data_IF_218548867613
#
_entry.id   IF_218548867613
#
_cell.length_a   1.000
_cell.length_b   1.000
_cell.length_c   1.000
_cell.angle_alpha   90.00
_cell.angle_beta   90.00
_cell.angle_gamma   90.00
#
_symmetry.space_group_name_H-M   'P 1'
#
loop_
_entity.id
_entity.type
_entity.pdbx_description
1 polymer ?
#
# COMPACT_ATOMS: atom_id res chain seq x y z
N UNK A 1 -30.69 -13.14 18.93
CA UNK A 1 -29.78 -12.67 19.78
C UNK A 1 -29.35 -11.11 19.67
N UNK A 2 -30.65 -10.68 19.95
CA UNK A 2 -30.55 -9.07 20.09
C UNK A 2 -30.63 -8.18 20.81
N UNK A 3 -30.08 -6.95 20.72
CA UNK A 3 -30.00 -5.86 21.74
C UNK A 3 -28.35 -5.96 22.75
N UNK A 4 -27.42 -5.60 22.26
CA UNK A 4 -25.98 -5.17 23.06
C UNK A 4 -25.10 -4.60 22.15
N UNK A 5 -25.65 -3.59 20.91
CA UNK A 5 -24.89 -3.21 20.10
C UNK A 5 -25.09 -1.75 20.04
N UNK A 6 -26.17 -1.31 20.29
CA UNK A 6 -26.64 0.23 20.36
C UNK A 6 -26.35 1.06 21.00
N UNK A 7 -25.40 0.90 22.50
CA UNK A 7 -25.18 1.37 23.72
C UNK A 7 -24.11 2.53 23.88
N UNK A 8 -23.40 2.16 22.86
CA UNK A 8 -21.63 2.89 22.96
C UNK A 8 -21.92 4.19 22.32
N UNK A 9 -22.59 4.64 21.79
CA UNK A 9 -22.31 5.68 20.57
C UNK A 9 -23.32 7.09 21.72
N UNK A 10 -23.74 6.64 22.86
CA UNK A 10 -24.51 8.01 23.41
C UNK A 10 -24.12 8.33 24.14
N UNK A 11 -22.87 8.29 25.23
CA UNK A 11 -22.23 8.42 26.26
C UNK A 11 -20.79 9.29 26.52
N UNK A 12 -20.43 10.16 24.90
CA UNK A 12 -19.34 10.59 25.18
C UNK A 12 -19.79 12.29 24.56
N UNK A 13 -21.22 12.62 24.85
CA UNK A 13 -21.43 13.97 24.92
C UNK A 13 -22.34 14.32 26.22
N UNK A 14 -21.06 14.55 27.14
CA UNK A 14 -21.38 15.74 28.56
C UNK A 14 -20.02 15.27 29.12
N UNK A 15 -18.66 15.63 28.87
CA UNK A 15 -18.19 16.19 30.35
C UNK A 15 -16.99 17.44 29.41
N UNK A 16 -16.85 18.20 29.15
CA UNK A 16 -16.28 19.16 28.50
C UNK A 16 -16.66 20.60 28.44
N UNK A 17 -17.26 21.25 29.99
CA UNK A 17 -17.50 22.37 30.34
C UNK A 17 -16.27 22.94 31.64
N UNK A 18 -15.22 23.22 31.21
CA UNK A 18 -14.80 24.65 31.77
C UNK A 18 -13.47 24.85 31.56
N UNK A 19 -12.65 25.87 30.16
CA UNK A 19 -12.19 26.76 30.39
C UNK A 19 -12.08 27.73 29.09
N UNK A 20 -12.65 29.19 29.53
CA UNK A 20 -12.61 29.97 28.98
C UNK A 20 -12.13 29.92 27.33
N UNK A 21 -13.20 30.32 26.78
CA UNK A 21 -13.12 30.97 25.64
C UNK A 21 -12.52 32.35 25.59
N UNK A 22 -11.29 33.04 25.58
CA UNK A 22 -10.38 33.88 24.96
C UNK A 22 -10.48 33.56 23.29
N UNK A 23 -11.87 34.78 23.00
CA UNK A 23 -11.89 34.79 20.91
C UNK A 23 -10.36 35.80 20.96
N UNK A 24 -9.86 34.69 20.95
CA UNK A 24 -8.30 35.33 19.77
C UNK A 24 -8.32 35.35 18.20
N UNK A 25 -8.19 36.26 17.54
CA UNK A 25 -8.83 35.74 15.71
C UNK A 25 -8.02 34.56 15.15
N UNK A 26 -8.38 34.39 14.57
CA UNK A 26 -8.32 32.67 13.95
C UNK A 26 -7.28 32.86 12.75
N UNK A 27 -5.75 33.21 13.00
CA UNK A 27 -5.21 32.62 12.58
C UNK A 27 -4.89 31.22 12.26
N UNK A 28 -4.79 30.87 10.95
CA UNK A 28 -5.01 29.16 11.22
C UNK A 28 -3.35 28.71 11.95
N UNK A 29 -3.55 28.22 12.89
CA UNK A 29 -2.48 27.60 13.60
C UNK A 29 -2.44 26.51 13.59
N UNK A 30 -1.73 26.19 12.43
CA UNK A 30 -0.48 24.61 11.80
C UNK A 30 0.00 23.81 13.31
N UNK A 31 -0.53 23.11 13.12
CA UNK A 31 -0.36 22.31 14.76
C UNK A 31 0.58 20.89 13.65
N UNK A 32 1.69 20.51 14.01
CA UNK A 32 2.84 19.96 13.76
C UNK A 32 3.05 18.52 14.65
N UNK A 33 2.53 18.93 15.79
CA UNK A 33 2.83 18.03 16.71
C UNK A 33 1.82 16.77 16.45
N UNK A 34 1.99 15.81 16.73
CA UNK A 34 1.41 14.31 16.89
C UNK A 34 0.95 14.65 18.46
N UNK A 35 -0.41 13.57 18.22
CA UNK A 35 -1.11 12.82 19.57
C UNK A 35 -0.29 11.83 20.11
N UNK A 36 -0.61 11.78 21.70
CA UNK A 36 -0.03 10.81 22.30
C UNK A 36 0.08 9.69 21.90
N UNK A 37 -1.24 9.65 21.59
CA UNK A 37 -1.79 8.02 21.02
C UNK A 37 -0.91 7.89 19.30
N UNK A 38 -0.28 8.68 18.54
CA UNK A 38 0.34 8.97 17.52
C UNK A 38 1.96 8.53 17.39
N UNK A 39 2.14 9.49 18.91
CA UNK A 39 3.57 8.84 19.24
C UNK A 39 3.79 7.19 19.88
N UNK A 40 2.93 7.09 20.56
CA UNK A 40 2.82 5.63 21.03
C UNK A 40 2.99 4.71 19.82
N UNK A 41 2.12 4.77 18.90
CA UNK A 41 2.14 4.08 17.50
C UNK A 41 3.33 4.29 16.88
N UNK A 42 4.30 5.25 17.02
CA UNK A 42 5.59 5.56 16.20
C UNK A 42 6.11 5.25 16.43
N UNK A 43 6.16 4.95 18.29
CA UNK A 43 7.44 3.84 19.03
C UNK A 43 7.23 2.84 18.81
N UNK A 44 5.94 2.11 19.30
CA UNK A 44 5.83 0.80 18.87
C UNK A 44 6.11 0.37 17.20
N UNK A 45 5.80 1.00 16.16
CA UNK A 45 6.41 0.61 14.80
C UNK A 45 7.78 0.48 14.64
N UNK A 46 8.88 1.83 15.73
CA UNK A 46 10.16 1.72 15.20
C UNK A 46 11.01 0.97 16.16
N UNK A 47 10.03 0.29 16.95
CA UNK A 47 10.69 -0.83 18.07
C UNK A 47 10.84 -2.20 17.28
N UNK A 48 9.36 -2.54 16.64
CA UNK A 48 9.19 -3.47 15.95
C UNK A 48 9.95 -3.55 14.72
N UNK A 49 10.29 -2.65 14.00
CA UNK A 49 11.37 -2.50 12.39
C UNK A 49 12.54 -2.74 13.12
N UNK A 50 13.34 -2.20 14.30
CA UNK A 50 14.55 -2.90 14.98
C UNK A 50 14.81 -3.76 15.27
N UNK A 51 14.05 -4.31 15.93
CA UNK A 51 13.83 -6.07 16.53
C UNK A 51 13.64 -7.07 15.25
N UNK A 52 12.64 -6.61 14.42
CA UNK A 52 12.28 -8.28 13.68
C UNK A 52 12.35 -7.92 12.28
N UNK A 53 12.84 -6.86 11.52
CA UNK A 53 12.58 -6.45 10.26
C UNK A 53 14.49 -6.03 9.94
N UNK A 54 15.22 -5.40 10.66
CA UNK A 54 16.39 -4.85 10.46
C UNK A 54 17.21 -5.89 10.53
N UNK A 55 17.35 -7.10 11.37
CA UNK A 55 18.20 -8.16 11.45
C UNK A 55 17.91 -8.91 10.41
N UNK A 56 17.43 -9.11 9.50
CA UNK A 56 16.68 -9.98 8.87
C UNK A 56 16.45 -9.64 7.45
N UNK A 57 16.81 -8.16 7.43
CA UNK A 57 16.01 -7.45 6.09
C UNK A 57 17.28 -8.04 4.73
N UNK A 58 18.39 -7.91 5.14
CA UNK A 58 19.48 -8.07 4.24
C UNK A 58 19.73 -9.88 3.54
N UNK A 59 19.23 -10.71 4.34
CA UNK A 59 19.26 -11.91 4.14
C UNK A 59 17.93 -12.24 3.15
N UNK A 60 16.62 -11.47 3.47
CA UNK A 60 15.40 -11.94 2.45
C UNK A 60 15.95 -11.19 1.58
N UNK A 61 16.65 -9.71 1.31
CA UNK A 61 17.11 -9.02 -0.36
C UNK A 61 17.99 -10.33 -0.64
N UNK A 62 19.05 -10.52 -0.46
CA UNK A 62 19.61 -11.61 -1.10
C UNK A 62 19.13 -12.93 -1.29
N UNK A 63 18.08 -13.50 -1.15
CA UNK A 63 17.68 -15.03 -0.88
C UNK A 63 15.93 -14.60 -1.89
N UNK A 64 16.10 -13.18 -1.66
CA UNK A 64 14.55 -13.10 -2.02
C UNK A 64 13.51 -13.94 -2.04
N UNK A 65 13.35 -14.55 -0.54
CA UNK A 65 12.45 -15.31 0.45
C UNK A 65 11.66 -13.93 0.59
N UNK A 66 9.80 -14.57 0.52
CA UNK A 66 9.08 -14.29 0.78
C UNK A 66 8.87 -14.15 2.98
N UNK A 67 8.71 -12.55 3.24
CA UNK A 67 8.98 -12.17 4.57
C UNK A 67 7.98 -12.92 5.57
N UNK A 68 6.96 -14.03 5.38
CA UNK A 68 6.06 -14.55 5.96
C UNK A 68 6.20 -14.28 7.58
N UNK A 69 7.31 -14.68 8.02
CA UNK A 69 7.26 -14.62 9.58
C UNK A 69 7.01 -13.34 10.15
N UNK A 70 7.58 -12.27 9.45
CA UNK A 70 7.87 -11.37 9.87
C UNK A 70 6.76 -10.28 9.61
N UNK A 71 5.81 -10.60 8.34
CA UNK A 71 4.50 -9.96 8.09
C UNK A 71 3.62 -10.41 9.29
N UNK A 72 3.31 -11.96 9.40
CA UNK A 72 2.94 -12.33 10.66
C UNK A 72 2.52 -11.35 11.78
N UNK A 73 4.01 -11.14 12.51
CA UNK A 73 4.51 -10.77 13.56
C UNK A 73 4.01 -9.21 13.36
N UNK A 74 3.86 -8.40 12.02
CA UNK A 74 3.27 -7.28 12.11
C UNK A 74 1.71 -7.42 11.90
N UNK A 75 1.04 -7.86 11.39
CA UNK A 75 -0.36 -8.46 11.59
C UNK A 75 -1.15 -8.07 12.75
N UNK A 76 0.10 -9.51 13.36
CA UNK A 76 -0.54 -9.19 15.15
C UNK A 76 -0.09 -8.30 15.91
N UNK A 77 0.59 -7.66 15.65
CA UNK A 77 0.57 -6.24 16.46
C UNK A 77 0.18 -4.99 15.35
N UNK A 78 -0.77 -5.33 14.50
CA UNK A 78 -1.51 -4.44 13.95
C UNK A 78 -1.01 -3.40 12.88
N UNK A 79 -0.16 -3.76 12.38
CA UNK A 79 0.85 -2.26 11.97
C UNK A 79 0.19 -3.14 10.48
N UNK A 80 -0.01 -4.07 9.75
CA UNK A 80 -0.18 -4.27 8.46
C UNK A 80 -1.16 -5.06 7.97
N UNK A 81 -2.07 -4.89 6.93
CA UNK A 81 -2.60 -5.98 6.60
C UNK A 81 -2.44 -5.78 4.85
N UNK A 82 -2.09 -7.03 4.72
CA UNK A 82 -2.10 -7.64 2.85
C UNK A 82 -2.93 -7.73 1.93
N UNK A 83 -2.82 -6.75 0.80
CA UNK A 83 -4.00 -7.16 -0.17
C UNK A 83 -2.69 -7.45 -1.27
N UNK A 84 -3.62 -7.45 -2.76
CA UNK A 84 -3.37 -7.51 -3.83
C UNK A 84 -3.87 -6.98 -4.84
N UNK A 85 -3.44 -6.00 -5.64
CA UNK A 85 -4.02 -4.79 -6.60
C UNK A 85 -3.74 -4.99 -8.13
N UNK A 86 -4.57 -5.56 -8.72
CA UNK A 86 -4.43 -6.10 -10.48
C UNK A 86 -4.89 -4.91 -11.04
N UNK A 87 -4.24 -3.91 -11.43
CA UNK A 87 -4.52 -2.71 -12.21
C UNK A 87 -3.49 -2.89 -13.86
N UNK A 88 -2.64 -2.81 -13.36
CA UNK A 88 -1.31 -2.45 -14.39
C UNK A 88 -1.05 -4.23 -15.48
N UNK A 89 -1.59 -3.51 -16.79
CA UNK A 89 -1.04 -4.78 -17.81
C UNK A 89 0.13 -4.35 -18.76
N UNK A 90 0.74 -5.77 -19.15
CA UNK A 90 1.92 -5.12 -19.97
C UNK A 90 2.18 -4.34 -20.94
N UNK A 91 0.91 -3.78 -21.20
CA UNK A 91 0.52 -2.78 -22.33
C UNK A 91 0.10 -1.69 -21.75
N UNK A 92 -0.02 -1.56 -20.40
CA UNK A 92 -0.86 0.08 -19.81
C UNK A 92 -1.15 -0.14 -18.48
N UNK A 93 0.81 0.84 -17.77
CA UNK A 93 0.48 1.23 -16.62
C UNK A 93 0.39 2.55 -16.25
N UNK A 94 0.61 3.53 -16.50
CA UNK A 94 0.47 4.93 -16.17
C UNK A 94 -0.75 5.61 -17.19
N UNK A 95 -1.21 4.80 -18.33
CA UNK A 95 -2.35 5.09 -19.10
C UNK A 95 -3.36 3.80 -18.92
N UNK A 96 -4.04 3.83 -17.48
CA UNK A 96 -4.73 2.86 -17.21
C UNK A 96 -6.31 3.13 -17.68
N UNK A 97 -6.67 4.16 -18.61
CA UNK A 97 -7.73 3.94 -19.22
C UNK A 97 -7.22 3.10 -20.49
N UNK A 98 -6.41 2.41 -21.15
CA UNK A 98 -5.88 1.66 -22.06
C UNK A 98 -5.69 0.38 -21.47
N UNK A 99 -6.17 -0.20 -20.37
CA UNK A 99 -6.14 -1.33 -19.87
C UNK A 99 -7.21 -2.30 -20.41
N UNK A 100 -7.03 -3.73 -21.02
CA UNK A 100 -7.45 -4.22 -21.64
C UNK A 100 -8.40 -5.77 -21.16
N UNK A 101 -7.74 -5.85 -20.20
CA UNK A 101 -8.42 -7.16 -19.68
C UNK A 101 -9.97 -7.03 -19.41
N UNK A 102 -10.50 -7.47 -19.96
CA UNK A 102 -12.27 -7.80 -20.06
C UNK A 102 -13.26 -8.27 -19.19
N UNK A 103 -13.92 -7.79 -18.71
CA UNK A 103 -15.17 -8.76 -18.13
C UNK A 103 -16.66 -8.58 -18.85
N UNK A 104 -17.29 -9.31 -19.22
CA UNK A 104 -18.24 -9.83 -20.20
C UNK A 104 -19.19 -10.56 -19.25
N UNK A 105 -20.36 -9.57 -18.63
CA UNK A 105 -21.73 -10.44 -18.46
C UNK A 105 -21.91 -11.30 -18.99
N UNK A 106 -22.36 -12.29 -18.42
CA UNK A 106 -23.02 -14.21 -18.62
C UNK A 106 -24.06 -14.34 -17.60
N UNK A 107 -25.68 -14.02 -17.94
CA UNK A 107 -26.21 -14.33 -16.96
C UNK A 107 -26.22 -13.27 -15.59
N UNK A 108 -25.99 -13.99 -14.50
CA UNK A 108 -25.77 -13.42 -13.54
C UNK A 108 -24.44 -13.21 -12.34
N UNK A 109 -23.69 -13.76 -13.77
CA UNK A 109 -21.98 -13.80 -13.44
C UNK A 109 -21.13 -12.87 -14.44
N UNK A 110 -19.90 -12.76 -14.13
CA UNK A 110 -18.74 -12.14 -15.12
C UNK A 110 -17.70 -12.89 -15.70
N UNK A 111 -17.45 -13.34 -16.99
CA UNK A 111 -16.28 -14.02 -17.40
C UNK A 111 -15.26 -12.96 -17.76
N UNK A 112 -13.96 -13.28 -17.02
CA UNK A 112 -12.87 -12.15 -17.09
C UNK A 112 -11.96 -12.86 -18.17
N UNK A 113 -11.26 -11.67 -19.10
CA UNK A 113 -10.00 -12.60 -19.65
C UNK A 113 -8.98 -11.32 -20.40
N UNK A 114 -7.94 -11.82 -19.98
CA UNK A 114 -6.70 -10.98 -20.20
C UNK A 114 -5.51 -11.18 -19.16
N UNK A 115 -4.54 -10.30 -19.01
CA UNK A 115 -3.40 -10.69 -18.32
C UNK A 115 -3.22 -9.32 -17.22
N UNK A 116 -2.56 -9.23 -16.33
CA UNK A 116 -1.59 -8.07 -15.27
C UNK A 116 -0.45 -8.54 -15.01
N UNK A 117 0.20 -7.34 -14.87
CA UNK A 117 1.25 -7.61 -14.63
C UNK A 117 1.95 -6.42 -14.01
N UNK A 118 3.39 -7.03 -13.05
CA UNK A 118 3.81 -6.12 -11.73
C UNK A 118 2.70 -6.66 -10.58
N UNK A 119 2.32 -7.10 -10.29
CA UNK A 119 1.27 -7.62 -9.35
C UNK A 119 1.87 -7.59 -8.14
N UNK A 120 2.17 -7.15 -7.27
CA UNK A 120 2.71 -7.22 -5.49
C UNK A 120 1.31 -8.01 -4.66
N UNK A 121 2.63 -9.27 -4.09
CA UNK A 121 1.94 -10.23 -3.60
C UNK A 121 0.70 -11.11 -4.46
N UNK A 122 1.35 -11.23 -5.48
CA UNK A 122 0.87 -12.05 -6.91
C UNK A 122 0.66 -13.37 -6.78
N UNK A 123 1.31 -13.97 -5.86
CA UNK A 123 1.40 -15.90 -5.48
C UNK A 123 1.32 -16.03 -3.80
N UNK A 124 0.74 -15.15 -3.32
CA UNK A 124 0.33 -14.43 -1.66
C UNK A 124 -0.77 -14.76 -1.61
N UNK A 125 -1.03 -13.99 -2.01
CA UNK A 125 -2.31 -13.01 -1.98
C UNK A 125 -3.75 -14.42 -1.72
N UNK A 126 -4.80 -14.01 -0.87
CA UNK A 126 -5.71 -14.90 -1.05
C UNK A 126 -6.86 -14.21 -1.96
N UNK A 127 -7.15 -13.12 -2.26
CA UNK A 127 -7.92 -12.69 -3.48
C UNK A 127 -6.93 -11.81 -4.01
N UNK A 128 -7.59 -11.12 -5.29
CA UNK A 128 -7.18 -9.65 -5.72
C UNK A 128 -8.47 -8.50 -6.08
N UNK A 129 -8.24 -7.46 -5.34
CA UNK A 129 -9.25 -6.45 -6.57
C UNK A 129 -8.48 -6.23 -8.23
N UNK A 130 -9.09 -6.55 -9.09
CA UNK A 130 -9.04 -6.80 -10.70
C UNK A 130 -9.87 -5.38 -11.07
N UNK A 131 -9.30 -4.77 -11.85
CA UNK A 131 -10.20 -3.82 -12.77
C UNK A 131 -10.31 -4.24 -13.88
N UNK A 132 -10.89 -4.15 -14.77
CA UNK A 132 -11.15 -4.89 -15.72
C UNK A 132 -12.09 -3.80 -16.34
N UNK A 133 -12.14 -3.60 -18.08
CA UNK A 133 -12.88 -3.09 -19.28
C UNK A 133 -14.24 -4.16 -19.49
N UNK A 134 -14.89 -2.86 -18.43
CA UNK A 134 -16.74 -3.97 -18.94
C UNK A 134 -17.59 -3.71 -20.27
N UNK A 135 -17.53 -2.12 -20.29
CA UNK A 135 -17.99 -1.55 -21.31
C UNK A 135 -16.95 -1.53 -22.85
N UNK A 136 -17.03 -2.52 -23.91
CA UNK A 136 -16.05 -3.12 -24.71
C UNK A 136 -15.99 -1.96 -25.93
N UNK A 137 -17.00 -1.03 -26.26
CA UNK A 137 -16.52 0.32 -26.73
C UNK A 137 -15.59 1.29 -26.10
N UNK A 138 -14.94 1.72 -27.65
CA UNK A 138 -13.56 2.29 -27.44
C UNK A 138 -14.05 3.88 -27.14
N UNK A 139 -15.38 4.41 -27.31
CA UNK A 139 -15.78 5.89 -27.19
C UNK A 139 -15.85 5.83 -25.71
N UNK A 140 -16.45 4.61 -25.12
CA UNK A 140 -16.95 5.36 -23.86
C UNK A 140 -15.73 5.60 -23.09
N UNK A 141 -15.99 6.92 -22.23
CA UNK A 141 -15.25 7.53 -21.11
C UNK A 141 -14.64 6.48 -20.05
N UNK A 142 -13.35 6.24 -19.84
CA UNK A 142 -12.69 5.83 -18.74
C UNK A 142 -13.62 6.38 -17.64
N UNK A 143 -14.22 7.18 -17.11
CA UNK A 143 -15.19 7.06 -16.00
C UNK A 143 -16.35 5.82 -15.88
N UNK A 144 -16.42 5.57 -17.06
CA UNK A 144 -17.76 4.51 -17.05
C UNK A 144 -17.66 3.05 -17.01
N UNK A 145 -16.06 3.60 -18.36
CA UNK A 145 -15.93 1.83 -19.14
C UNK A 145 -15.42 0.75 -18.44
N UNK A 146 -15.23 0.44 -16.85
CA UNK A 146 -14.16 0.32 -16.11
C UNK A 146 -14.89 -0.51 -15.17
N UNK A 147 -15.30 -2.30 -14.63
CA UNK A 147 -16.02 -2.51 -13.62
C UNK A 147 -14.53 -3.59 -12.69
N UNK A 148 -14.89 -3.21 -11.55
CA UNK A 148 -13.66 -3.89 -10.61
C UNK A 148 -14.16 -5.21 -9.53
N UNK A 149 -13.42 -5.74 -9.47
CA UNK A 149 -14.43 -7.26 -8.76
C UNK A 149 -13.19 -7.61 -7.74
N UNK A 150 -13.42 -8.32 -6.63
CA UNK A 150 -12.69 -8.78 -5.73
C UNK A 150 -12.96 -10.50 -6.70
N UNK A 151 -11.48 -10.93 -6.34
CA UNK A 151 -11.16 -12.04 -7.52
C UNK A 151 -10.76 -13.34 -6.75
N UNK A 152 -10.78 -14.23 -5.93
CA UNK A 152 -10.29 -15.46 -4.90
C UNK A 152 -9.04 -15.71 -5.81
N UNK A 153 -8.05 -15.80 -5.66
CA UNK A 153 -7.23 -16.65 -6.04
C UNK A 153 -6.81 -18.10 -6.12
N UNK A 154 -8.05 -18.44 -6.07
CA UNK A 154 -8.00 -20.46 -6.62
C UNK A 154 -9.11 -20.17 -7.35
N UNK A 155 -9.75 -19.11 -7.55
CA UNK A 155 -11.00 -19.18 -8.81
C UNK A 155 -10.30 -19.87 -10.31
N UNK A 156 -11.03 -20.74 -10.93
CA UNK A 156 -10.70 -21.05 -11.66
C UNK A 156 -10.32 -19.94 -12.95
N UNK A 157 -9.48 -20.87 -13.67
CA UNK A 157 -8.77 -19.79 -14.70
C UNK A 157 -7.70 -18.83 -14.03
N UNK A 158 -7.71 -18.28 -13.06
CA UNK A 158 -6.84 -17.34 -12.51
C UNK A 158 -5.63 -17.99 -12.53
N UNK A 159 -4.39 -17.68 -12.73
CA UNK A 159 -2.97 -18.30 -12.17
C UNK A 159 -2.15 -16.79 -12.41
N UNK A 160 -1.28 -17.48 -11.61
CA UNK A 160 -0.15 -16.48 -11.71
C UNK A 160 1.26 -17.08 -11.88
N UNK A 161 2.11 -16.33 -12.84
CA UNK A 161 3.42 -16.46 -13.39
C UNK A 161 4.17 -16.65 -11.97
N UNK A 162 5.91 -16.78 -13.07
CA UNK A 162 6.99 -16.99 -12.26
C UNK A 162 6.92 -15.49 -11.01
N UNK A 163 7.59 -15.97 -9.93
CA UNK A 163 8.29 -14.61 -9.15
C UNK A 163 9.28 -14.10 -10.50
N UNK A 164 8.95 -12.77 -10.49
CA UNK A 164 10.11 -11.61 -11.07
C UNK A 164 11.17 -11.26 -10.02
N UNK A 165 12.27 -11.15 -11.19
CA UNK A 165 13.41 -10.74 -10.54
C UNK A 165 13.99 -9.34 -10.90
N UNK A 166 13.40 -8.63 -9.67
CA UNK A 166 13.94 -6.88 -9.84
C UNK A 166 15.14 -6.62 -9.39
N UNK A 167 15.35 -5.13 -9.29
CA UNK A 167 16.82 -5.02 -8.60
C UNK A 167 16.54 -4.95 -7.21
N UNK A 168 15.45 -4.66 -6.62
CA UNK A 168 15.24 -4.30 -5.02
C UNK A 168 14.16 -4.79 -4.72
N UNK A 169 14.01 -4.61 -3.25
CA UNK A 169 12.64 -4.95 -3.03
C UNK A 169 12.47 -6.49 -3.27
N UNK A 170 13.73 -7.31 -3.29
CA UNK A 170 13.83 -8.58 -3.95
C UNK A 170 12.92 -9.98 -2.66
N UNK A 171 12.86 -9.46 -1.53
CA UNK A 171 11.75 -10.20 -0.78
C UNK A 171 10.34 -9.92 -1.52
N UNK A 172 9.88 -8.86 -1.90
CA UNK A 172 8.58 -8.71 -2.36
C UNK A 172 8.12 -9.78 -3.21
N UNK A 173 7.04 -10.38 -3.25
CA UNK A 173 6.26 -11.33 -4.12
C UNK A 173 5.30 -10.76 -5.73
N UNK A 174 6.17 -9.99 -6.50
CA UNK A 174 5.85 -9.63 -7.84
C UNK A 174 5.88 -10.27 -9.12
N UNK A 175 4.25 -10.77 -9.98
CA UNK A 175 4.05 -11.71 -10.10
C UNK A 175 3.06 -11.23 -11.80
N UNK A 176 3.53 -11.57 -12.75
CA UNK A 176 2.03 -11.44 -13.82
C UNK A 176 1.27 -12.13 -13.01
N UNK A 177 -0.14 -12.07 -13.57
CA UNK A 177 -1.98 -12.72 -13.19
C UNK A 177 -2.48 -12.83 -14.41
N UNK A 178 -3.09 -13.97 -14.87
CA UNK A 178 -3.10 -14.08 -16.01
C UNK A 178 -4.86 -14.84 -15.84
N UNK A 179 -5.67 -14.01 -16.56
CA UNK A 179 -7.41 -14.54 -16.46
C UNK A 179 -7.83 -15.22 -18.07
N UNK A 180 -8.32 -16.43 -17.62
CA UNK A 180 -8.70 -17.57 -18.81
C UNK A 180 -9.89 -17.87 -18.34
N UNK A 181 -10.76 -17.17 -19.01
CA UNK A 181 -12.81 -17.62 -18.89
C UNK A 181 -12.93 -17.85 -17.14
N UNK A 182 -12.06 -16.73 -16.55
CA UNK A 182 -12.37 -16.76 -15.07
C UNK A 182 -13.61 -16.60 -14.43
N UNK A 183 -14.74 -17.13 -13.75
CA UNK A 183 -16.17 -16.58 -13.86
C UNK A 183 -16.28 -16.01 -12.25
N UNK A 184 -16.91 -15.00 -11.94
CA UNK A 184 -17.15 -14.44 -11.30
C UNK A 184 -18.05 -14.05 -10.44
N UNK A 185 -19.29 -14.20 -9.56
CA UNK A 185 -20.57 -13.87 -9.14
C UNK A 185 -20.76 -12.38 -9.15
N UNK A 186 -22.18 -11.40 -9.12
CA UNK A 186 -22.19 -10.16 -9.20
C UNK A 186 -21.62 -9.88 -7.74
N UNK A 187 -22.06 -10.43 -7.12
CA UNK A 187 -21.78 -10.34 -5.48
C UNK A 187 -20.38 -9.85 -5.10
N UNK A 188 -19.09 -10.49 -6.02
CA UNK A 188 -17.95 -9.71 -5.92
C UNK A 188 -17.51 -8.72 -6.37
N UNK A 189 -18.58 -8.07 -7.37
CA UNK A 189 -18.49 -6.55 -7.93
C UNK A 189 -18.18 -5.28 -6.79
N UNK A 190 -16.75 -4.95 -7.10
CA UNK A 190 -16.71 -3.46 -6.51
C UNK A 190 -17.63 -2.47 -6.74
N UNK A 191 -18.80 -1.86 -5.83
CA UNK A 191 -18.93 -0.73 -6.52
C UNK A 191 -20.06 -0.80 -7.16
N UNK A 192 -20.61 -0.56 -8.22
CA UNK A 192 -21.52 -0.70 -9.32
C UNK A 192 -21.25 -0.93 -10.89
N UNK A 193 -21.46 -1.51 -11.79
CA UNK A 193 -20.93 -1.42 -13.22
C UNK A 193 -20.44 -0.32 -13.84
N UNK A 194 -19.16 0.07 -14.11
CA UNK A 194 -18.75 1.63 -14.31
C UNK A 194 -17.95 2.25 -13.56
N UNK A 195 -18.24 1.63 -12.41
CA UNK A 195 -17.36 2.72 -11.49
C UNK A 195 -16.06 2.43 -11.16
N UNK A 196 -15.77 0.91 -11.58
CA UNK A 196 -14.18 0.52 -11.24
C UNK A 196 -13.00 1.55 -11.75
N UNK A 197 -13.09 2.48 -12.78
CA UNK A 197 -12.38 3.49 -12.69
C UNK A 197 -11.79 4.62 -11.49
N UNK A 198 -13.50 4.74 -11.40
CA UNK A 198 -13.40 5.90 -10.09
C UNK A 198 -12.74 5.27 -8.70
N UNK A 199 -12.99 3.90 -8.71
CA UNK A 199 -12.59 2.95 -7.49
C UNK A 199 -11.17 2.81 -7.24
N UNK A 200 -10.66 3.00 -8.36
CA UNK A 200 -9.32 2.97 -8.64
C UNK A 200 -8.66 4.12 -8.83
N UNK A 201 -8.70 5.26 -8.88
CA UNK A 201 -8.50 7.08 -8.81
C UNK A 201 -8.31 7.29 -7.20
N UNK A 202 -9.81 6.77 -6.35
CA UNK A 202 -9.65 7.07 -4.84
C UNK A 202 -8.68 6.31 -4.32
N UNK A 203 -8.45 5.40 -4.72
CA UNK A 203 -7.90 4.21 -4.18
C UNK A 203 -6.15 4.74 -4.08
N UNK A 204 -6.05 5.13 -5.21
CA UNK A 204 -4.66 6.04 -5.55
C UNK A 204 -4.32 7.13 -4.48
N UNK A 205 -5.41 8.08 -4.60
CA UNK A 205 -5.37 9.44 -3.72
C UNK A 205 -4.95 8.80 -2.53
N UNK A 206 -5.59 7.58 -1.87
CA UNK A 206 -5.56 7.07 -0.40
C UNK A 206 -4.06 6.35 0.00
N UNK A 207 -3.69 5.73 -0.90
CA UNK A 207 -2.04 5.37 -1.04
C UNK A 207 -0.89 5.70 -1.18
N UNK A 208 -0.82 7.11 -2.01
CA UNK A 208 -0.21 7.80 -2.32
C UNK A 208 0.85 8.40 -1.79
N UNK A 209 0.26 8.70 -0.16
CA UNK A 209 0.66 9.53 0.87
C UNK A 209 2.00 8.40 1.58
N UNK A 210 1.12 7.09 1.92
CA UNK A 210 1.82 5.90 2.47
C UNK A 210 3.25 5.53 1.64
N UNK A 211 2.92 5.50 -0.05
CA UNK A 211 4.58 5.59 -0.62
C UNK A 211 5.29 6.14 -0.46
N UNK A 212 5.03 7.71 -0.20
CA UNK A 212 5.70 8.87 0.07
C UNK A 212 6.51 8.87 1.59
N UNK A 213 5.52 8.47 2.77
CA UNK A 213 5.79 8.09 3.92
C UNK A 213 6.75 6.46 3.76
N UNK A 214 7.10 5.39 3.04
CA UNK A 214 7.86 4.57 2.85
C UNK A 214 9.21 5.09 2.14
N UNK A 215 9.23 5.80 1.17
CA UNK A 215 10.38 6.72 0.51
C UNK A 215 11.18 7.35 1.84
N UNK A 216 10.73 8.31 2.47
CA UNK A 216 11.14 9.27 3.38
C UNK A 216 11.27 8.05 4.75
N UNK A 217 11.29 7.16 5.25
CA UNK A 217 11.28 6.16 5.85
C UNK A 217 12.62 5.32 5.24
N UNK A 218 13.05 5.22 4.48
CA UNK A 218 14.28 4.65 3.27
C UNK A 218 15.56 5.87 3.68
N UNK A 219 14.96 6.93 2.95
CA UNK A 219 15.75 8.09 3.17
C UNK A 219 16.18 8.39 4.26
N UNK A 220 15.72 8.30 5.33
CA UNK A 220 16.13 8.48 6.94
C UNK A 220 16.48 7.56 7.46
N UNK A 221 16.37 6.04 6.85
CA UNK A 221 17.51 5.04 7.09
C UNK A 221 18.61 4.92 6.73
N UNK A 222 18.98 5.77 5.27
CA UNK A 222 20.40 6.29 4.36
C UNK A 222 20.76 6.88 5.08
N UNK A 223 20.29 7.92 5.80
CA UNK A 223 20.58 9.38 6.73
C UNK A 223 21.21 8.98 7.93
N UNK A 224 20.93 7.70 8.24
CA UNK A 224 21.38 7.83 9.46
C UNK A 224 22.49 6.76 9.43
N UNK A 225 22.51 6.15 8.43
CA UNK A 225 23.73 5.05 8.46
C UNK A 225 24.73 5.62 7.61
N UNK A 226 24.78 6.61 6.57
CA UNK A 226 25.90 7.44 6.06
C UNK A 226 26.13 8.34 7.56
N UNK A 227 25.72 9.13 8.08
CA UNK A 227 25.93 9.90 9.25
C UNK A 227 26.94 8.92 10.01
N UNK A 228 26.29 8.16 10.81
CA UNK A 228 27.19 6.68 11.48
C UNK A 228 28.50 6.29 11.20
N UNK A 229 28.49 6.24 9.61
CA UNK A 229 29.86 5.85 8.82
C UNK A 229 30.62 7.24 8.92
N UNK A 230 30.12 8.33 8.79
CA UNK A 230 30.48 9.37 8.56
C UNK A 230 31.51 10.17 10.33
N UNK A 231 30.94 9.26 10.80
CA UNK A 231 31.57 9.87 12.55
C UNK A 231 32.82 8.54 12.54
N UNK A 232 32.79 7.55 11.81
CA UNK A 232 33.93 6.28 12.53
C UNK A 232 35.06 5.89 11.15
N UNK A 233 34.14 6.71 9.71
CA UNK A 233 35.41 6.32 8.90
C UNK A 233 36.45 7.94 9.01
N UNK A 234 37.75 7.80 9.06
CA UNK A 234 38.50 8.71 8.78
C UNK A 234 39.72 8.47 7.65
N UNK A 235 39.74 9.76 7.10
CA UNK A 235 40.39 9.67 5.64
C UNK A 235 41.11 11.51 6.02
N UNK A 236 42.33 11.38 5.41
CA UNK A 236 43.00 12.84 5.87
C UNK A 236 43.73 13.04 6.99
N UNK A 237 44.08 12.27 8.43
CA UNK A 237 43.84 12.50 9.25
C UNK A 237 42.94 12.42 10.56
N UNK A 238 41.50 13.15 9.70
CA UNK A 238 40.52 13.25 10.79
C UNK A 238 39.02 12.40 10.18
N UNK A 239 38.22 12.19 11.09
CA UNK A 239 37.07 11.44 10.84
C UNK A 239 36.17 12.71 9.53
N UNK A 240 35.56 11.67 8.43
CA UNK A 240 35.19 12.35 6.74
C UNK A 240 34.31 12.99 7.44
N UNK A 241 33.06 13.18 8.35
CA UNK A 241 32.51 14.37 9.03
C UNK A 241 32.64 15.73 8.81
N UNK A 242 33.94 16.06 9.50
CA UNK A 242 35.02 16.90 9.48
C UNK A 242 35.32 17.47 8.51
N UNK A 243 34.95 17.07 7.41
CA UNK A 243 35.53 17.95 6.01
C UNK A 243 34.50 18.32 5.64
N UNK A 244 34.03 19.82 5.20
CA UNK A 244 33.21 20.75 5.07
C UNK A 244 32.14 20.05 4.00
N UNK A 245 32.48 19.30 2.98
CA UNK A 245 31.74 18.34 2.27
C UNK A 245 30.83 17.36 2.62
N UNK A 246 31.06 17.18 3.83
CA UNK A 246 30.44 16.14 4.26
C UNK A 246 29.58 16.40 5.00
N UNK A 247 30.50 17.50 6.06
CA UNK A 247 29.53 18.53 6.93
C UNK A 247 28.21 18.83 6.18
N UNK A 248 28.04 19.53 5.37
CA UNK A 248 26.99 20.13 4.64
C UNK A 248 25.68 19.69 4.40
N UNK A 249 25.32 17.93 4.57
CA UNK A 249 24.18 17.32 4.90
C UNK A 249 23.61 17.67 6.25
N UNK A 250 24.11 18.05 7.10
CA UNK A 250 23.35 18.15 8.05
C UNK A 250 22.48 20.12 8.23
N UNK A 251 22.63 20.35 7.44
CA UNK A 251 22.09 21.89 7.74
C UNK A 251 20.73 22.30 7.18
N UNK A 252 20.13 21.35 6.11
CA UNK A 252 19.08 20.90 5.54
C UNK A 252 18.06 19.96 6.19
#
# INVERSE_FOLDING_TARGET
MTARKVALYGLLIKSCRSSSIALQSSRRNLCFKFSDEQLQLDEAAKKFVADEIIPVAAEYDKTGKYPRDVLKKAHANGFLNTMSYAVTEPGAGSDVARTRTRSEKKGDEYVINGSKMWITNGGVANWFFVLTRSDPDPKTSASKAFTAFVVDADTPGLSCGKKEINMGQRASDTRAVTFEDVRVPKSQMVGGPGEGFKIAMKTFDTTRPLVAAMAVGLSARCLDEASKYALERKAFGTQIANHQVCYSIRRV
#
